data_IF_411718292993
#
_entry.id   IF_411718292993
#
_cell.length_a   1.000
_cell.length_b   1.000
_cell.length_c   1.000
_cell.angle_alpha   90.00
_cell.angle_beta   90.00
_cell.angle_gamma   90.00
#
_symmetry.space_group_name_H-M   'P 1'
#
loop_
_entity.id
_entity.type
_entity.pdbx_description
1 polymer ?
#
# COMPACT_ATOMS: atom_id res chain seq x y z
N UNK A 1 -6.42 -26.12 11.29
CA UNK A 1 -6.64 -24.92 10.52
C UNK A 1 -5.12 -25.34 9.73
N UNK A 2 -4.80 -26.23 8.26
CA UNK A 2 -4.45 -26.15 7.96
C UNK A 2 -3.39 -24.77 7.11
N UNK A 3 -1.90 -24.95 6.62
CA UNK A 3 -1.31 -23.93 6.04
C UNK A 3 -2.06 -23.19 4.57
N UNK A 4 -2.67 -24.41 3.83
CA UNK A 4 -3.30 -23.92 2.85
C UNK A 4 -4.72 -23.26 3.26
N UNK A 5 -5.46 -23.16 4.00
CA UNK A 5 -6.34 -22.74 4.39
C UNK A 5 -5.83 -21.14 5.62
N UNK A 6 -4.98 -20.86 5.38
CA UNK A 6 -4.70 -19.42 6.07
C UNK A 6 -4.06 -19.03 4.66
N UNK A 7 -3.33 -19.62 4.07
CA UNK A 7 -2.78 -19.45 2.50
C UNK A 7 -3.64 -18.55 1.60
N UNK A 8 -4.86 -19.42 1.01
CA UNK A 8 -5.80 -18.62 0.74
C UNK A 8 -6.41 -17.55 1.57
N UNK A 9 -6.46 -17.78 2.54
CA UNK A 9 -7.29 -16.30 3.43
C UNK A 9 -6.42 -15.51 3.19
N UNK A 10 -5.20 -15.41 3.43
CA UNK A 10 -4.14 -14.16 2.60
C UNK A 10 -3.84 -13.57 1.93
N UNK A 11 -4.42 -14.73 0.53
CA UNK A 11 -4.78 -14.21 -0.94
C UNK A 11 -5.91 -12.93 -1.64
N UNK A 12 -7.09 -13.77 -0.33
CA UNK A 12 -8.58 -13.73 -0.66
C UNK A 12 -8.28 -12.05 0.07
N UNK A 13 -7.62 -11.73 1.37
CA UNK A 13 -7.77 -10.48 2.01
C UNK A 13 -7.00 -9.73 0.66
N UNK A 14 -5.64 -9.94 0.00
CA UNK A 14 -4.95 -8.82 -0.78
C UNK A 14 -5.64 -8.57 -1.66
N UNK A 15 -6.68 -9.20 -2.51
CA UNK A 15 -7.73 -9.19 -3.76
C UNK A 15 -8.84 -8.14 -2.51
N UNK A 16 -9.39 -8.09 -1.95
CA UNK A 16 -10.32 -7.46 -0.75
C UNK A 16 -9.78 -6.25 -0.36
N UNK A 17 -8.25 -5.98 -0.51
CA UNK A 17 -7.78 -4.91 -0.12
C UNK A 17 -7.59 -3.94 -0.98
N UNK A 18 -7.00 -4.34 -2.09
CA UNK A 18 -6.80 -4.01 -3.50
C UNK A 18 -7.77 -3.08 -3.86
N UNK A 19 -9.20 -4.70 -4.03
CA UNK A 19 -10.52 -3.92 -4.53
C UNK A 19 -10.93 -2.43 -3.51
N UNK A 20 -10.46 -3.25 -2.67
CA UNK A 20 -11.08 -1.55 -1.73
C UNK A 20 -10.24 -0.18 -1.74
N UNK A 21 -9.21 -0.38 -2.36
CA UNK A 21 -8.12 0.93 -2.66
C UNK A 21 -8.93 1.15 -3.57
N UNK A 22 -9.20 0.24 -4.61
CA UNK A 22 -9.50 0.70 -6.16
C UNK A 22 -10.84 1.70 -6.11
N UNK A 23 -12.10 0.84 -5.61
CA UNK A 23 -13.34 2.01 -5.48
C UNK A 23 -13.25 3.17 -4.36
N UNK A 24 -11.97 3.24 -3.66
CA UNK A 24 -11.92 4.27 -2.86
C UNK A 24 -11.17 5.44 -4.00
N UNK A 25 -10.24 5.28 -4.56
CA UNK A 25 -9.74 5.88 -6.01
C UNK A 25 -10.77 6.47 -6.86
N UNK A 26 -11.99 5.46 -7.65
CA UNK A 26 -12.71 5.26 -8.10
C UNK A 26 -14.06 6.77 -7.76
N UNK A 27 -14.29 6.33 -6.43
CA UNK A 27 -15.04 7.35 -6.05
C UNK A 27 -13.79 8.80 -5.63
N UNK A 28 -13.36 8.76 -5.07
CA UNK A 28 -12.13 10.02 -5.13
C UNK A 28 -12.21 11.38 -6.28
N UNK A 29 -12.22 10.37 -7.38
CA UNK A 29 -12.49 10.53 -9.10
C UNK A 29 -13.70 11.60 -9.16
N UNK A 30 -14.50 10.65 -8.64
CA UNK A 30 -16.09 11.20 -9.08
C UNK A 30 -16.34 12.21 -8.07
N UNK A 31 -16.11 12.16 -6.70
CA UNK A 31 -16.30 13.23 -5.96
C UNK A 31 -15.67 14.74 -6.18
N UNK A 32 -14.02 14.58 -6.01
CA UNK A 32 -12.99 16.00 -6.18
C UNK A 32 -12.89 16.34 -7.74
N UNK A 33 -13.89 15.57 -8.56
CA UNK A 33 -13.93 16.05 -10.10
C UNK A 33 -12.67 17.06 -10.92
N UNK A 34 -11.21 17.19 -10.04
CA UNK A 34 -10.15 17.53 -10.50
C UNK A 34 -8.74 16.67 -10.16
N UNK A 35 -8.19 16.73 -10.48
CA UNK A 35 -6.88 16.11 -9.69
C UNK A 35 -6.30 16.85 -8.80
N UNK A 36 -6.66 15.94 -7.92
CA UNK A 36 -5.99 16.21 -6.24
C UNK A 36 -4.90 15.49 -5.90
N UNK A 37 -3.90 16.22 -4.30
CA UNK A 37 -3.20 14.98 -3.97
C UNK A 37 -3.80 13.89 -3.42
N UNK A 38 -5.15 13.44 -3.17
CA UNK A 38 -5.96 12.77 -2.47
C UNK A 38 -5.81 11.45 -4.38
N UNK A 39 -6.50 12.14 -4.99
CA UNK A 39 -6.76 11.84 -6.17
C UNK A 39 -5.27 10.53 -6.73
N UNK A 40 -4.61 11.42 -6.70
CA UNK A 40 -3.14 10.97 -7.11
C UNK A 40 -2.35 9.89 -6.39
N UNK A 41 -2.67 9.95 -4.82
CA UNK A 41 -2.08 9.58 -3.97
C UNK A 41 -3.11 7.60 -4.12
N UNK A 42 -4.13 8.28 -4.02
CA UNK A 42 -4.86 6.24 -3.94
C UNK A 42 -5.14 5.82 -5.73
N UNK A 43 -4.57 6.49 -6.95
CA UNK A 43 -4.16 6.08 -7.38
C UNK A 43 -3.03 5.41 -7.59
N UNK A 44 -1.96 5.65 -7.62
CA UNK A 44 -0.46 4.95 -6.90
C UNK A 44 -0.59 4.19 -6.27
N UNK A 45 -1.69 3.91 -5.00
CA UNK A 45 -1.78 2.81 -4.00
C UNK A 45 -2.70 2.12 -4.75
N UNK A 46 -3.76 2.16 -5.62
CA UNK A 46 -4.34 1.16 -5.88
C UNK A 46 -3.77 0.31 -7.44
N UNK A 47 -2.68 1.33 -7.91
CA UNK A 47 -1.88 0.14 -8.98
C UNK A 47 -0.80 -0.50 -8.29
N UNK A 48 -0.04 0.06 -7.27
CA UNK A 48 1.04 -0.72 -6.68
C UNK A 48 0.15 -1.82 -5.97
N UNK A 49 -1.11 -1.92 -5.13
CA UNK A 49 -1.41 -2.84 -4.60
C UNK A 49 -2.20 -3.89 -5.52
N UNK A 50 -2.74 -2.96 -6.20
CA UNK A 50 -3.13 -4.15 -7.85
C UNK A 50 -1.54 -5.11 -8.57
N UNK A 51 -0.54 -4.42 -8.62
CA UNK A 51 0.51 -5.79 -9.53
C UNK A 51 0.84 -5.99 -8.16
N UNK A 52 1.23 -5.72 -6.94
CA UNK A 52 1.31 -7.03 -6.13
C UNK A 52 0.93 -8.26 -6.00
N UNK A 53 -0.84 -8.11 -6.05
CA UNK A 53 -2.35 -9.05 -6.05
C UNK A 53 -1.30 -10.14 -6.78
N UNK A 54 -1.50 -9.21 -8.49
CA UNK A 54 -1.58 -9.79 -9.39
C UNK A 54 -0.10 -10.62 -9.48
N UNK A 55 0.93 -10.49 -8.89
CA UNK A 55 2.27 -11.04 -9.03
C UNK A 55 2.45 -12.09 -7.93
N UNK A 56 1.23 -12.05 -7.00
CA UNK A 56 1.56 -12.86 -5.77
C UNK A 56 1.56 -14.41 -6.47
N UNK A 57 0.58 -15.01 -6.55
CA UNK A 57 0.14 -16.36 -7.09
C UNK A 57 1.76 -16.83 -7.87
N UNK A 58 2.39 -16.03 -9.03
CA UNK A 58 3.62 -16.48 -9.49
C UNK A 58 4.56 -16.43 -8.79
N UNK A 59 4.88 -15.54 -7.91
CA UNK A 59 5.86 -14.86 -6.84
C UNK A 59 6.04 -16.25 -6.16
N UNK A 60 5.08 -16.76 -5.21
CA UNK A 60 4.84 -17.66 -4.47
C UNK A 60 4.87 -18.87 -4.66
N UNK A 61 4.41 -19.19 -5.98
CA UNK A 61 5.16 -20.28 -6.85
C UNK A 61 6.98 -20.68 -7.36
N UNK A 62 6.86 -19.56 -7.39
CA UNK A 62 8.60 -19.38 -7.59
C UNK A 62 9.07 -20.04 -5.98
N UNK A 63 8.79 -18.72 -5.64
CA UNK A 63 9.77 -18.91 -3.52
C UNK A 63 9.98 -20.08 -3.38
N UNK A 64 8.21 -21.19 -3.85
CA UNK A 64 8.14 -22.44 -3.23
C UNK A 64 9.40 -23.51 -3.73
N UNK A 65 10.01 -22.93 -4.45
CA UNK A 65 11.65 -23.80 -5.26
C UNK A 65 12.80 -23.59 -4.32
N UNK A 66 13.77 -23.97 -4.24
CA UNK A 66 14.66 -24.32 -2.90
C UNK A 66 15.97 -23.30 -3.26
N UNK A 67 16.04 -22.79 -4.48
CA UNK A 67 17.51 -21.81 -4.79
C UNK A 67 17.07 -20.45 -4.22
N UNK A 68 18.09 -19.67 -3.55
CA UNK A 68 17.95 -18.33 -2.76
C UNK A 68 17.69 -17.60 -3.22
N UNK A 69 17.95 -17.33 -4.71
CA UNK A 69 17.46 -17.05 -5.62
C UNK A 69 15.90 -16.12 -5.97
N UNK A 70 15.18 -17.26 -5.81
CA UNK A 70 13.51 -17.46 -5.74
C UNK A 70 13.19 -16.75 -4.65
N UNK A 71 13.70 -17.04 -3.12
CA UNK A 71 13.43 -16.45 -2.00
C UNK A 71 13.43 -15.05 -1.94
N UNK A 72 14.87 -14.12 -2.82
CA UNK A 72 15.37 -13.11 -2.52
C UNK A 72 13.77 -12.45 -3.85
N UNK A 73 13.68 -13.11 -5.09
CA UNK A 73 12.72 -12.56 -6.04
C UNK A 73 11.52 -12.37 -5.08
N UNK A 74 10.89 -13.17 -4.00
CA UNK A 74 10.00 -12.70 -3.56
C UNK A 74 10.06 -11.74 -2.50
N UNK A 75 10.44 -11.44 -1.74
CA UNK A 75 10.62 -10.11 -1.07
C UNK A 75 11.30 -8.80 -1.85
N UNK A 76 11.96 -9.38 -2.83
CA UNK A 76 12.84 -8.07 -4.07
C UNK A 76 11.58 -7.27 -4.52
N UNK A 77 10.77 -7.71 -4.99
CA UNK A 77 9.82 -7.44 -6.41
C UNK A 77 8.48 -6.58 -5.75
N UNK A 78 8.13 -7.11 -4.42
CA UNK A 78 7.63 -6.22 -3.21
C UNK A 78 7.99 -4.87 -2.91
N UNK A 79 9.42 -4.85 -2.49
CA UNK A 79 10.13 -3.66 -1.63
C UNK A 79 10.44 -2.88 -3.22
N UNK A 80 10.36 -3.69 -4.46
CA UNK A 80 11.04 -2.47 -5.74
C UNK A 80 9.51 -1.93 -6.02
N UNK A 81 8.25 -2.90 -5.67
CA UNK A 81 7.07 -2.33 -5.83
C UNK A 81 7.05 -1.10 -5.12
N UNK A 82 7.23 -1.49 -3.84
CA UNK A 82 6.97 -0.29 -2.20
C UNK A 82 7.48 1.15 -3.18
N UNK A 83 9.00 1.32 -3.79
CA UNK A 83 9.76 2.18 -3.37
C UNK A 83 9.62 2.92 -4.96
N UNK A 84 9.06 2.15 -6.14
CA UNK A 84 8.59 2.71 -7.30
C UNK A 84 7.09 3.31 -6.89
N UNK A 85 6.14 3.23 -6.13
CA UNK A 85 5.28 3.74 -5.42
C UNK A 85 5.53 4.59 -4.84
N UNK A 86 6.50 5.14 -4.08
CA UNK A 86 6.97 6.33 -3.16
C UNK A 86 7.71 7.25 -4.33
N UNK A 87 8.65 6.96 -5.31
CA UNK A 87 8.95 7.38 -6.38
C UNK A 87 7.61 8.34 -7.14
N UNK A 88 6.67 7.25 -7.67
CA UNK A 88 5.53 8.23 -8.48
C UNK A 88 4.84 8.78 -7.71
N UNK A 89 4.28 9.03 -6.45
CA UNK A 89 3.69 9.47 -5.30
C UNK A 89 4.68 10.76 -5.34
N UNK A 90 6.34 11.15 -5.34
CA UNK A 90 6.88 12.24 -5.20
C UNK A 90 6.67 12.78 -6.65
N UNK A 91 6.93 12.16 -8.13
CA UNK A 91 7.43 12.49 -8.91
C UNK A 91 5.72 13.31 -9.86
N UNK A 92 4.58 12.40 -9.62
CA UNK A 92 3.21 13.03 -9.74
C UNK A 92 2.70 14.48 -9.00
N UNK A 93 2.83 14.52 -7.69
CA UNK A 93 2.74 15.66 -7.06
C UNK A 93 3.68 16.76 -7.72
N UNK A 94 4.90 16.33 -7.67
CA UNK A 94 5.50 17.65 -8.49
C UNK A 94 5.21 17.96 -9.99
N UNK A 95 5.09 16.68 -10.63
CA UNK A 95 4.67 16.99 -12.06
C UNK A 95 3.28 17.99 -12.22
N UNK A 96 2.40 17.43 -11.35
CA UNK A 96 0.95 17.89 -11.24
C UNK A 96 1.41 19.33 -10.40
N UNK A 97 2.19 19.91 -9.89
CA UNK A 97 2.20 21.03 -8.93
C UNK A 97 1.04 21.00 -7.71
N UNK A 98 1.32 19.56 -7.33
CA UNK A 98 0.25 19.53 -6.21
C UNK A 98 0.77 19.38 -4.97
N UNK A 99 0.32 20.02 -4.03
CA UNK A 99 1.29 20.46 -2.26
C UNK A 99 0.62 19.16 -1.83
N UNK A 100 1.78 18.18 -1.25
CA UNK A 100 1.87 16.46 -0.75
C UNK A 100 0.63 16.83 0.35
N UNK A 101 -0.20 16.52 0.79
CA UNK A 101 -1.37 15.74 1.62
C UNK A 101 -1.44 15.34 2.81
N UNK A 102 -1.52 15.34 3.94
CA UNK A 102 -1.70 14.31 4.77
C UNK A 102 -2.12 13.12 4.56
N UNK A 103 -2.97 12.76 3.76
CA UNK A 103 -2.98 11.51 2.94
C UNK A 103 -2.23 10.48 2.00
N UNK A 104 -1.40 11.87 1.22
CA UNK A 104 -0.31 11.48 0.54
C UNK A 104 0.84 10.70 1.05
N UNK A 105 1.30 11.94 2.23
CA UNK A 105 2.16 11.01 3.48
C UNK A 105 2.05 10.26 4.26
N UNK A 106 0.96 9.81 4.87
CA UNK A 106 0.50 8.58 5.42
C UNK A 106 0.89 7.38 4.33
N UNK A 107 0.46 7.36 2.74
CA UNK A 107 0.98 6.34 1.86
C UNK A 107 2.04 6.47 1.89
N UNK A 108 2.51 7.20 1.74
CA UNK A 108 4.18 7.28 1.56
C UNK A 108 5.08 6.64 2.73
N UNK A 109 4.40 6.69 3.77
CA UNK A 109 5.03 6.51 5.23
C UNK A 109 4.82 4.80 4.73
N UNK A 110 3.55 4.27 4.68
CA UNK A 110 2.93 2.92 4.76
C UNK A 110 4.03 2.24 3.60
N UNK A 111 3.70 2.65 2.37
CA UNK A 111 4.62 1.61 1.68
C UNK A 111 6.54 1.89 1.85
N UNK A 112 7.01 2.87 2.76
CA UNK A 112 8.24 2.62 3.51
C UNK A 112 7.97 1.54 4.46
N UNK A 113 7.54 1.37 5.16
CA UNK A 113 7.13 0.97 5.91
C UNK A 113 7.45 -0.95 5.57
N UNK A 114 6.36 -1.23 4.55
CA UNK A 114 6.02 -2.49 3.78
C UNK A 114 7.59 -3.02 3.31
N UNK A 115 7.81 -2.16 2.64
CA UNK A 115 9.19 -2.34 2.23
C UNK A 115 10.15 -2.13 2.94
N UNK A 116 10.05 -1.93 4.46
CA UNK A 116 11.10 -2.37 5.25
C UNK A 116 11.37 -3.24 6.36
N UNK A 117 10.01 -3.89 6.28
CA UNK A 117 9.23 -5.05 6.74
C UNK A 117 9.81 -6.17 6.15
N UNK A 118 9.68 -6.24 4.22
CA UNK A 118 9.90 -7.05 3.55
C UNK A 118 11.11 -7.27 3.79
N UNK A 119 12.08 -6.20 3.61
CA UNK A 119 13.74 -6.38 3.85
C UNK A 119 14.34 -6.82 4.97
N UNK A 120 14.35 -6.16 6.16
CA UNK A 120 14.38 -6.80 7.53
C UNK A 120 13.80 -8.40 7.36
N UNK A 121 12.74 -8.84 6.94
CA UNK A 121 12.96 -10.62 7.17
C UNK A 121 13.17 -10.93 6.19
N UNK A 122 13.60 -10.63 4.98
CA UNK A 122 14.72 -11.59 4.09
C UNK A 122 16.20 -11.71 4.69
N UNK A 123 16.66 -10.47 5.30
CA UNK A 123 17.94 -10.69 5.87
C UNK A 123 17.89 -11.35 7.46
N UNK A 124 16.92 -10.98 8.17
CA UNK A 124 16.65 -12.07 9.45
C UNK A 124 16.70 -13.79 8.87
N UNK A 125 15.60 -14.04 7.56
CA UNK A 125 15.53 -15.51 7.51
C UNK A 125 16.68 -16.23 7.31
N UNK A 126 17.17 -15.53 6.14
CA UNK A 126 18.23 -15.86 5.09
C UNK A 126 20.17 -15.53 5.29
N UNK A 127 19.95 -14.48 5.78
CA UNK A 127 21.46 -14.08 6.05
C UNK A 127 22.13 -14.21 7.66
N UNK A 128 20.89 -13.44 8.83
CA UNK A 128 21.17 -14.12 10.00
C UNK A 128 21.01 -15.77 11.02
N UNK A 129 19.78 -16.04 9.85
CA UNK A 129 19.30 -17.25 10.33
C UNK A 129 18.41 -17.44 11.70
N UNK A 130 17.72 -16.06 11.68
CA UNK A 130 16.71 -16.11 12.63
C UNK A 130 15.44 -15.97 12.52
N UNK A 131 14.25 -15.83 13.02
CA UNK A 131 12.61 -15.90 12.79
C UNK A 131 12.32 -14.37 13.73
N UNK A 132 13.06 -13.60 13.89
CA UNK A 132 13.03 -12.28 14.86
C UNK A 132 11.55 -11.29 14.70
N UNK A 133 11.96 -11.27 13.24
CA UNK A 133 10.73 -10.59 12.54
C UNK A 133 9.76 -11.66 11.83
N UNK A 134 9.77 -12.71 11.68
CA UNK A 134 8.46 -13.39 11.79
C UNK A 134 7.14 -12.95 12.17
N UNK A 135 6.50 -12.74 12.99
CA UNK A 135 5.77 -12.14 13.53
C UNK A 135 5.33 -10.89 12.97
N UNK A 136 6.34 -9.79 12.98
CA UNK A 136 5.84 -8.60 11.97
C UNK A 136 5.84 -8.64 10.75
N UNK A 137 6.17 -9.64 9.94
CA UNK A 137 6.18 -9.91 8.38
C UNK A 137 4.69 -10.25 8.66
N UNK A 138 4.19 -11.58 8.90
CA UNK A 138 3.25 -12.30 9.12
C UNK A 138 2.15 -11.15 9.35
N UNK A 139 1.59 -10.38 10.54
CA UNK A 139 0.66 -9.67 11.03
C UNK A 139 0.92 -7.41 10.30
N UNK A 140 2.23 -7.56 10.02
CA UNK A 140 2.24 -6.00 9.99
C UNK A 140 2.01 -5.89 8.60
N UNK A 141 2.65 -6.65 7.75
CA UNK A 141 1.83 -6.20 6.04
C UNK A 141 0.27 -6.02 6.24
N UNK A 142 -0.35 -7.13 6.43
CA UNK A 142 -1.68 -7.52 6.52
C UNK A 142 -2.15 -6.29 7.13
N UNK A 143 -2.08 -5.93 8.49
CA UNK A 143 -2.50 -5.00 9.13
C UNK A 143 -2.34 -3.27 8.45
N UNK A 144 -1.14 -3.23 7.86
CA UNK A 144 -1.12 -1.42 7.41
C UNK A 144 -1.62 -1.48 6.43
N UNK A 145 -2.54 -2.47 5.52
CA UNK A 145 -3.16 -2.36 4.18
C UNK A 145 -4.55 -2.47 4.68
N UNK A 146 -4.52 -3.37 5.38
CA UNK A 146 -6.05 -2.89 6.13
C UNK A 146 -6.11 -1.53 6.75
N UNK A 147 -5.60 -1.24 7.80
CA UNK A 147 -5.60 -0.13 8.59
C UNK A 147 -5.47 1.56 7.67
N UNK A 148 -5.11 1.30 6.49
CA UNK A 148 -4.59 2.41 5.25
C UNK A 148 -6.21 2.89 4.67
N UNK A 149 -6.97 1.61 4.77
CA UNK A 149 -8.45 2.06 4.02
C UNK A 149 -9.31 2.97 5.15
N UNK A 150 -9.50 2.73 6.37
CA UNK A 150 -9.92 3.48 7.30
C UNK A 150 -9.53 4.85 7.03
N UNK A 151 -7.79 5.10 7.60
CA UNK A 151 -7.30 5.80 7.80
C UNK A 151 -7.56 7.06 6.88
N UNK A 152 -7.29 6.17 5.00
CA UNK A 152 -7.72 7.31 4.17
C UNK A 152 -9.08 8.12 3.99
N UNK A 153 -9.86 7.30 4.68
CA UNK A 153 -11.29 7.48 4.66
C UNK A 153 -11.53 8.62 5.67
N UNK A 154 -10.48 8.27 6.69
CA UNK A 154 -10.94 9.44 8.17
C UNK A 154 -10.84 10.93 7.50
N UNK A 155 -9.47 10.50 7.14
CA UNK A 155 -8.21 11.96 6.69
C UNK A 155 -9.28 12.80 5.42
N UNK A 156 -9.65 12.27 4.76
CA UNK A 156 -10.79 12.59 3.49
C UNK A 156 -11.76 13.29 3.88
N UNK A 157 -12.55 12.75 5.19
CA UNK A 157 -13.54 13.09 5.41
C UNK A 157 -13.51 14.32 6.27
N UNK A 158 -12.53 14.47 7.03
CA UNK A 158 -11.76 15.56 7.98
C UNK A 158 -11.37 16.86 6.21
N UNK A 159 -10.95 16.78 5.53
CA UNK A 159 -10.79 17.40 4.25
C UNK A 159 -11.38 18.00 3.54
N UNK A 160 -12.63 17.32 3.16
CA UNK A 160 -13.88 17.70 2.71
C UNK A 160 -14.90 18.69 3.83
N UNK A 161 -14.86 18.45 5.29
CA UNK A 161 -15.26 19.23 6.20
C UNK A 161 -14.86 20.34 6.14
N UNK A 162 -13.37 20.66 6.45
CA UNK A 162 -12.28 21.70 6.66
C UNK A 162 -12.86 22.32 5.33
N UNK A 163 -12.95 22.27 4.12
CA UNK A 163 -13.12 22.85 2.87
C UNK A 163 -14.52 23.46 3.34
N UNK A 164 -15.44 22.63 3.40
CA UNK A 164 -16.68 23.43 3.39
C UNK A 164 -17.05 24.73 4.36
N UNK A 165 -16.58 24.41 5.66
CA UNK A 165 -16.37 25.63 6.86
C UNK A 165 -16.08 27.03 6.60
N UNK A 166 -14.86 26.68 5.63
CA UNK A 166 -14.34 27.86 5.00
C UNK A 166 -15.11 28.35 3.48
N UNK A 167 -15.60 27.59 2.55
CA UNK A 167 -16.34 28.24 2.10
C UNK A 167 -17.69 28.90 2.76
N UNK A 168 -18.53 28.43 3.58
CA UNK A 168 -19.44 28.88 4.28
C UNK A 168 -18.85 30.87 5.54
N UNK A 169 -17.76 30.41 5.45
CA UNK A 169 -17.06 31.99 6.52
C UNK A 169 -16.82 32.80 5.37
N UNK A 170 -16.21 32.38 4.39
CA UNK A 170 -16.05 33.38 2.99
C UNK A 170 -17.51 34.02 2.40
N UNK A 171 -18.58 33.50 3.07
CA UNK A 171 -20.08 34.06 2.05
C UNK A 171 -20.51 35.08 3.31
N UNK A 172 -20.10 35.19 4.83
CA UNK A 172 -20.71 35.72 5.72
C UNK A 172 -19.89 37.19 5.83
#
# INVERSE_FOLDING_TARGET
MGWDSIEALLFDLGKLVFLAYFLLFVLSVFVEQKVSSLVISLMVLAVANGAMTALTPLLYELASMPELFYKFLWYGVFVFIDCIAIFLLYKFHKLLKQNVSSVASIIGAAFLALASIQTLRFFDRFVSNTEVFQLVYQYGIPLINIMLVPLVVAFWAVGVRSASRATQAAVQ
#
